data_IF_574324330297
#
_entry.id   IF_574324330297
#
_cell.length_a   1.000
_cell.length_b   1.000
_cell.length_c   1.000
_cell.angle_alpha   90.00
_cell.angle_beta   90.00
_cell.angle_gamma   90.00
#
_symmetry.space_group_name_H-M   'P 1'
#
loop_
_entity.id
_entity.type
_entity.pdbx_description
1 polymer ?
#
# COMPACT_ATOMS: atom_id res chain seq x y z
N UNK A 1 45.08 24.46 -46.75
CA UNK A 1 43.92 26.08 -45.66
C UNK A 1 43.13 25.38 -45.89
N UNK A 2 42.72 26.16 -44.40
CA UNK A 2 43.08 25.48 -43.17
C UNK A 2 42.29 24.28 -42.58
N UNK A 3 43.04 23.74 -42.02
CA UNK A 3 42.79 23.14 -40.71
C UNK A 3 42.17 24.01 -39.36
N UNK A 4 40.70 23.67 -38.96
CA UNK A 4 40.56 23.94 -37.18
C UNK A 4 40.98 22.97 -36.29
N UNK A 5 41.64 23.54 -35.56
CA UNK A 5 42.17 22.88 -34.40
C UNK A 5 41.15 23.92 -33.63
N UNK A 6 40.90 22.42 -32.47
CA UNK A 6 39.97 22.66 -30.96
C UNK A 6 40.86 22.10 -30.04
N UNK A 7 41.31 22.54 -29.19
CA UNK A 7 41.79 23.03 -27.78
C UNK A 7 40.46 22.72 -26.70
N UNK A 8 40.94 21.96 -25.84
CA UNK A 8 39.72 22.23 -24.80
C UNK A 8 39.90 21.19 -23.32
N UNK A 9 41.11 21.11 -23.06
CA UNK A 9 41.17 20.40 -22.10
C UNK A 9 40.38 20.89 -20.97
N UNK A 10 39.67 19.45 -19.72
CA UNK A 10 39.30 19.54 -18.79
C UNK A 10 40.07 18.28 -17.56
N UNK A 11 41.05 18.55 -16.87
CA UNK A 11 41.36 17.76 -16.14
C UNK A 11 40.84 18.22 -14.62
N UNK A 12 40.64 17.52 -13.37
CA UNK A 12 40.83 17.24 -12.61
C UNK A 12 40.09 16.51 -11.19
N UNK A 13 40.13 15.76 -10.72
CA UNK A 13 39.71 14.88 -9.33
C UNK A 13 39.97 16.33 -8.82
N UNK A 14 38.77 16.43 -7.71
CA UNK A 14 39.25 17.28 -6.53
C UNK A 14 39.02 15.90 -5.27
N UNK A 15 39.65 15.52 -4.82
CA UNK A 15 39.69 14.97 -3.64
C UNK A 15 39.92 15.42 -2.37
N UNK A 16 38.96 16.39 -1.32
CA UNK A 16 39.28 16.85 -0.39
C UNK A 16 39.00 15.96 0.55
N UNK A 17 40.52 15.52 1.18
CA UNK A 17 40.66 15.21 2.56
C UNK A 17 41.73 16.31 3.40
N UNK A 18 40.33 16.64 4.31
CA UNK A 18 40.69 17.85 5.35
C UNK A 18 41.49 17.05 6.55
N UNK A 19 43.02 16.77 6.38
CA UNK A 19 43.58 16.29 7.84
C UNK A 19 44.01 17.63 8.53
N UNK A 20 42.68 17.35 9.71
CA UNK A 20 43.54 18.31 11.22
C UNK A 20 44.49 17.61 12.46
N UNK A 21 45.52 18.20 12.62
CA UNK A 21 46.22 17.48 13.71
C UNK A 21 45.95 18.28 15.31
N UNK A 22 45.81 17.62 16.07
CA UNK A 22 45.73 18.17 17.01
C UNK A 22 45.98 16.99 18.34
N UNK A 23 47.18 16.89 18.32
CA UNK A 23 47.85 17.32 20.16
C UNK A 23 46.97 16.36 21.19
N UNK A 24 47.68 15.76 21.67
CA UNK A 24 48.33 14.74 22.58
C UNK A 24 48.52 15.74 23.80
N UNK A 25 47.20 15.32 24.62
CA UNK A 25 48.02 15.58 26.52
C UNK A 25 47.63 14.58 27.12
N UNK A 26 47.85 13.52 27.68
CA UNK A 26 47.91 12.77 28.69
C UNK A 26 47.89 13.72 30.31
N UNK A 27 46.91 13.04 30.71
CA UNK A 27 46.48 13.32 32.27
C UNK A 27 45.87 12.12 32.80
N UNK A 28 46.52 11.17 33.58
CA UNK A 28 45.94 10.08 34.57
C UNK A 28 44.83 10.48 34.76
N UNK A 29 43.95 9.33 35.69
CA UNK A 29 42.66 9.45 36.49
C UNK A 29 41.65 8.52 36.56
N UNK A 30 42.72 7.32 37.22
CA UNK A 30 41.84 6.07 37.88
C UNK A 30 40.84 6.57 38.96
N UNK A 31 39.96 5.52 39.27
CA UNK A 31 39.22 5.39 40.43
C UNK A 31 37.98 5.02 40.08
N UNK A 32 37.30 3.87 40.29
CA UNK A 32 36.25 2.92 40.71
C UNK A 32 35.01 3.55 40.56
N UNK A 33 33.71 3.13 40.62
CA UNK A 33 33.09 1.66 39.79
C UNK A 33 31.78 1.28 40.05
N UNK A 34 31.22 0.94 39.11
CA UNK A 34 30.09 0.50 39.64
C UNK A 34 28.52 1.45 39.37
N UNK A 35 27.57 0.95 38.42
CA UNK A 35 26.27 1.47 38.73
C UNK A 35 25.79 1.41 37.03
N UNK A 36 25.11 -0.02 36.90
CA UNK A 36 24.73 -0.35 35.75
C UNK A 36 23.15 -0.97 35.76
N UNK A 37 22.41 -0.68 34.86
CA UNK A 37 20.99 -0.80 34.46
C UNK A 37 20.51 -0.21 35.07
N UNK A 38 19.57 0.57 35.02
CA UNK A 38 17.62 0.27 34.96
C UNK A 38 17.01 0.78 34.07
N UNK A 39 16.66 0.31 32.64
CA UNK A 39 15.79 1.17 31.25
C UNK A 39 14.53 1.61 31.88
N UNK A 40 14.18 1.45 33.33
CA UNK A 40 13.11 2.18 33.67
C UNK A 40 13.15 3.93 34.50
N UNK A 41 14.48 3.90 34.78
CA UNK A 41 14.69 5.21 35.44
C UNK A 41 14.70 6.15 34.77
N UNK A 42 15.15 5.68 33.41
CA UNK A 42 15.61 6.44 31.91
C UNK A 42 14.26 7.39 31.87
N UNK A 43 13.16 6.16 31.60
CA UNK A 43 11.85 6.21 31.33
C UNK A 43 11.13 7.19 32.03
N UNK A 44 11.29 7.27 33.31
CA UNK A 44 10.55 7.87 34.73
C UNK A 44 11.28 9.63 34.57
N UNK A 45 12.22 9.85 34.30
CA UNK A 45 12.80 11.42 34.13
C UNK A 45 12.41 11.88 32.79
N UNK A 46 12.46 11.08 32.04
CA UNK A 46 11.31 11.50 30.43
C UNK A 46 10.19 12.07 30.72
N UNK A 47 9.13 11.46 31.52
CA UNK A 47 8.33 11.31 31.92
C UNK A 47 7.59 12.70 33.04
N UNK A 48 8.42 12.58 33.49
CA UNK A 48 8.72 14.03 34.72
C UNK A 48 8.72 15.09 34.08
N UNK A 49 10.09 15.01 32.83
CA UNK A 49 10.19 16.13 31.96
C UNK A 49 9.47 16.61 31.15
N UNK A 50 8.57 15.93 30.66
CA UNK A 50 7.04 16.10 29.79
C UNK A 50 6.35 16.41 30.90
N UNK A 51 5.94 16.46 31.87
CA UNK A 51 5.25 17.00 32.76
C UNK A 51 5.22 18.40 33.28
N UNK A 52 5.87 19.33 33.14
CA UNK A 52 6.10 20.65 33.64
C UNK A 52 5.16 21.73 32.62
N UNK A 53 4.41 21.70 31.79
CA UNK A 53 3.29 22.25 31.05
C UNK A 53 2.17 21.86 31.38
N UNK A 54 2.03 22.35 32.58
CA UNK A 54 -0.11 21.74 32.97
C UNK A 54 -0.67 23.55 32.45
N UNK A 55 -1.45 23.08 31.98
CA UNK A 55 -2.57 24.04 31.75
C UNK A 55 -3.87 23.28 31.91
N UNK A 56 -4.38 22.68 32.93
CA UNK A 56 -5.60 21.97 33.26
C UNK A 56 -6.18 21.24 32.44
N UNK A 57 -6.35 20.16 32.10
CA UNK A 57 -7.21 18.79 31.82
C UNK A 57 -7.89 18.08 33.11
N UNK A 58 -9.37 18.22 33.83
CA UNK A 58 -10.04 17.41 34.59
C UNK A 58 -10.20 16.13 34.11
N UNK A 59 -9.14 15.11 34.69
CA UNK A 59 -9.57 13.97 34.28
C UNK A 59 -10.76 13.29 35.78
N UNK A 60 -12.00 13.05 35.28
CA UNK A 60 -12.79 12.55 36.03
C UNK A 60 -12.65 11.25 35.82
N UNK A 61 -11.87 10.62 36.92
CA UNK A 61 -11.29 9.12 36.89
C UNK A 61 -13.17 8.55 37.10
N UNK A 62 -13.75 7.60 36.65
CA UNK A 62 -14.84 6.63 37.38
C UNK A 62 -14.28 5.37 36.51
N UNK A 63 -15.03 4.33 37.50
CA UNK A 63 -14.85 3.12 37.19
C UNK A 63 -15.12 2.18 36.32
N UNK A 64 -14.64 1.38 35.69
CA UNK A 64 -15.36 0.25 35.51
C UNK A 64 -16.87 -0.90 35.91
N UNK A 65 -17.52 -0.96 35.69
CA UNK A 65 -17.70 -2.36 35.20
C UNK A 65 -18.28 -2.81 34.16
N UNK A 66 -17.63 -4.29 34.01
CA UNK A 66 -18.02 -5.90 33.92
C UNK A 66 -19.24 -5.85 33.14
N UNK A 67 -19.61 -6.61 31.99
CA UNK A 67 -20.63 -7.20 31.37
C UNK A 67 -20.25 -8.12 30.52
N UNK A 68 -19.86 -9.11 30.48
CA UNK A 68 -20.58 -10.70 30.95
C UNK A 68 -20.50 -11.24 29.44
N UNK A 69 -20.23 -12.13 29.31
CA UNK A 69 -20.30 -13.32 27.95
C UNK A 69 -21.64 -13.60 27.58
N UNK A 70 -22.38 -13.68 26.38
CA UNK A 70 -23.46 -14.49 26.05
C UNK A 70 -23.01 -15.57 25.10
N UNK A 71 -22.51 -16.95 25.61
CA UNK A 71 -22.51 -18.23 24.91
C UNK A 71 -24.15 -18.28 25.19
N UNK A 72 -25.21 -18.49 24.17
CA UNK A 72 -26.40 -19.54 24.50
C UNK A 72 -25.69 -21.01 24.00
N UNK A 73 -25.76 -21.37 24.88
CA UNK A 73 -26.03 -23.24 25.21
C UNK A 73 -27.30 -23.14 25.21
N UNK A 74 -28.34 -24.34 23.96
CA UNK A 74 -29.14 -24.97 23.73
C UNK A 74 -29.05 -25.96 24.68
N UNK A 75 -29.51 -25.89 26.01
CA UNK A 75 -30.35 -26.99 27.04
C UNK A 75 -31.22 -27.90 25.97
N UNK A 76 -31.18 -29.29 26.01
CA UNK A 76 -32.33 -30.36 25.64
C UNK A 76 -31.89 -30.96 26.84
N UNK A 77 -33.40 -31.65 27.29
CA UNK A 77 -33.01 -32.74 28.27
C UNK A 77 -33.00 -34.18 27.50
N UNK A 78 -31.35 -35.39 28.17
CA UNK A 78 -31.70 -36.35 28.31
C UNK A 78 -32.87 -37.31 28.41
N UNK A 79 -33.28 -38.35 27.53
CA UNK A 79 -33.77 -39.03 28.07
C UNK A 79 -33.42 -40.77 27.31
N UNK A 80 -33.07 -41.96 27.66
CA UNK A 80 -33.28 -43.25 27.59
C UNK A 80 -33.04 -43.76 26.28
N UNK A 81 -31.89 -44.64 26.09
CA UNK A 81 -32.10 -45.92 25.36
C UNK A 81 -33.19 -46.01 24.75
N UNK A 82 -32.85 -46.53 23.35
CA UNK A 82 -33.42 -47.62 22.34
C UNK A 82 -32.52 -48.10 20.99
N UNK A 83 -32.12 -49.29 21.28
CA UNK A 83 -30.82 -49.64 19.74
C UNK A 83 -31.85 -50.28 18.88
N UNK A 84 -31.62 -49.65 17.69
CA UNK A 84 -32.02 -50.15 15.97
C UNK A 84 -32.95 -49.47 15.69
N UNK A 85 -32.78 -48.84 14.46
CA UNK A 85 -32.89 -48.25 12.85
C UNK A 85 -32.13 -47.43 12.22
N UNK A 86 -31.96 -47.85 11.01
CA UNK A 86 -31.32 -46.72 10.10
C UNK A 86 -32.42 -46.19 9.33
N UNK A 87 -32.33 -44.57 9.21
CA UNK A 87 -33.17 -44.17 8.78
C UNK A 87 -32.33 -42.71 8.20
N UNK A 88 -31.49 -42.85 7.00
CA UNK A 88 -30.71 -41.61 6.62
C UNK A 88 -32.03 -40.46 6.11
N UNK A 89 -32.66 -39.66 6.87
CA UNK A 89 -33.28 -38.55 6.95
C UNK A 89 -32.48 -37.38 6.36
N UNK A 90 -32.18 -37.55 4.62
CA UNK A 90 -31.33 -36.19 4.16
C UNK A 90 -32.12 -34.62 4.57
N UNK A 91 -31.89 -34.14 5.18
CA UNK A 91 -31.84 -32.84 5.65
C UNK A 91 -31.53 -32.03 4.71
N UNK A 92 -32.39 -31.84 3.09
CA UNK A 92 -32.25 -30.72 2.14
C UNK A 92 -32.56 -29.15 3.41
N UNK A 93 -31.32 -28.56 3.26
CA UNK A 93 -31.13 -26.82 3.95
C UNK A 93 -31.41 -26.75 2.41
N UNK A 94 -32.77 -25.90 2.34
CA UNK A 94 -33.41 -25.00 1.47
C UNK A 94 -32.29 -23.78 1.24
N UNK A 95 -31.36 -23.71 0.88
CA UNK A 95 -30.27 -22.03 0.68
C UNK A 95 -31.64 -21.45 0.12
N UNK A 96 -31.86 -20.36 1.05
CA UNK A 96 -32.46 -19.14 1.01
C UNK A 96 -32.04 -18.24 -0.65
N UNK A 97 -32.03 -18.27 -1.49
CA UNK A 97 -31.34 -17.53 -2.43
C UNK A 97 -31.63 -16.01 -2.50
N UNK A 98 -31.34 -15.22 -0.97
CA UNK A 98 -31.41 -13.60 -1.01
C UNK A 98 -30.84 -12.93 -3.18
N UNK A 99 -31.29 -12.67 -3.26
CA UNK A 99 -31.11 -11.34 -4.68
C UNK A 99 -29.82 -10.79 -4.32
N UNK A 100 -29.07 -11.47 -4.82
CA UNK A 100 -27.29 -10.99 -4.77
C UNK A 100 -27.54 -9.44 -5.19
N UNK A 101 -27.56 -8.36 -4.68
CA UNK A 101 -27.18 -7.32 -5.38
C UNK A 101 -26.22 -7.15 -5.70
N UNK A 102 -25.70 -7.31 -7.65
CA UNK A 102 -24.47 -7.42 -7.90
C UNK A 102 -23.66 -6.08 -7.44
N UNK A 103 -22.55 -6.29 -6.81
CA UNK A 103 -21.82 -4.88 -6.54
C UNK A 103 -21.35 -4.75 -7.37
N UNK A 104 -21.55 -3.08 -7.24
CA UNK A 104 -20.99 -2.62 -8.51
C UNK A 104 -19.80 -2.73 -8.86
N UNK A 105 -19.01 -2.74 -10.21
CA UNK A 105 -17.57 -3.31 -9.86
C UNK A 105 -17.19 -1.73 -10.48
N UNK A 106 -16.07 -1.12 -9.32
CA UNK A 106 -15.40 -0.31 -9.90
C UNK A 106 -13.97 -0.39 -10.65
N UNK A 107 -13.54 0.56 -10.92
CA UNK A 107 -12.10 0.40 -11.70
C UNK A 107 -11.75 1.60 -10.52
N UNK A 108 -10.22 1.46 -10.26
CA UNK A 108 -9.42 2.85 -9.66
C UNK A 108 -8.58 2.98 -10.73
N UNK A 109 -8.50 3.54 -11.00
CA UNK A 109 -7.48 4.73 -12.28
C UNK A 109 -6.17 5.26 -11.10
N UNK A 110 -4.88 4.77 -11.25
CA UNK A 110 -4.26 5.36 -10.45
C UNK A 110 -3.12 6.02 -10.37
N UNK A 111 -2.39 7.29 -10.54
CA UNK A 111 -0.77 7.64 -10.80
C UNK A 111 0.07 7.84 -9.78
N UNK A 112 1.25 7.42 -9.25
CA UNK A 112 1.89 7.69 -8.29
C UNK A 112 2.81 8.41 -8.46
N UNK A 113 3.25 9.15 -7.32
CA UNK A 113 4.70 10.27 -7.53
C UNK A 113 5.12 10.62 -6.18
N UNK A 114 6.51 10.72 -6.31
CA UNK A 114 7.33 10.61 -4.82
C UNK A 114 7.18 12.51 -4.44
N UNK A 115 7.36 12.55 -3.38
CA UNK A 115 7.54 13.80 -2.68
C UNK A 115 8.16 13.88 -1.41
N UNK A 116 9.57 14.87 -1.30
CA UNK A 116 10.15 15.05 -0.56
C UNK A 116 9.41 16.06 0.89
N UNK A 117 9.14 16.93 0.24
CA UNK A 117 7.95 17.92 1.31
C UNK A 117 6.75 17.64 1.64
N UNK A 118 6.51 17.04 2.15
CA UNK A 118 5.15 16.79 2.53
C UNK A 118 4.22 18.25 2.56
N UNK A 119 4.38 19.31 3.79
CA UNK A 119 4.07 20.12 3.81
C UNK A 119 3.91 21.40 2.97
N UNK A 120 4.86 21.20 1.82
CA UNK A 120 4.20 21.84 0.51
C UNK A 120 3.63 21.74 -0.30
N UNK A 121 3.39 20.14 -0.69
CA UNK A 121 2.82 19.58 -1.58
C UNK A 121 1.08 19.87 -0.65
N UNK A 122 0.92 19.73 0.44
CA UNK A 122 -0.39 20.05 0.80
C UNK A 122 -0.44 21.22 0.96
N UNK A 123 0.13 22.25 0.77
CA UNK A 123 -0.39 23.91 0.64
C UNK A 123 -1.09 23.70 -0.94
N UNK A 124 0.00 23.14 -2.04
CA UNK A 124 -0.36 22.84 -2.91
C UNK A 124 -2.29 22.70 -3.60
N UNK A 125 -2.34 21.37 -2.55
CA UNK A 125 -3.13 20.62 -2.66
C UNK A 125 -4.24 21.43 -2.13
N UNK A 126 -4.49 22.27 -0.84
CA UNK A 126 -5.47 23.38 -0.52
C UNK A 126 -5.08 24.46 -1.66
N UNK A 127 -4.22 24.79 -2.69
CA UNK A 127 -4.98 25.71 -3.60
C UNK A 127 -5.45 25.79 -4.56
N UNK A 128 -5.55 24.07 -4.68
CA UNK A 128 -6.32 23.33 -6.28
C UNK A 128 -7.67 22.95 -5.35
N UNK A 129 -8.16 23.22 -3.83
CA UNK A 129 -9.40 23.30 -3.73
C UNK A 129 -9.44 21.89 -2.82
N UNK A 130 -8.31 21.09 -2.64
CA UNK A 130 -8.33 20.01 -1.58
C UNK A 130 -8.31 20.21 -0.45
N UNK A 131 -9.46 19.32 -0.05
CA UNK A 131 -9.12 19.47 2.10
C UNK A 131 -8.60 18.02 2.35
N UNK A 132 -8.45 18.52 3.40
CA UNK A 132 -7.66 16.63 4.11
C UNK A 132 -9.39 16.20 4.85
N UNK A 133 -9.21 15.17 3.98
CA UNK A 133 -10.45 14.63 4.90
C UNK A 133 -10.36 13.34 5.80
N UNK A 134 -9.43 12.96 5.98
CA UNK A 134 -8.91 11.49 6.79
C UNK A 134 -7.39 11.88 6.98
N UNK A 135 -6.78 11.31 8.05
CA UNK A 135 -5.58 10.90 8.25
C UNK A 135 -5.33 9.33 9.32
N UNK A 136 -5.14 8.86 8.74
CA UNK A 136 -4.91 7.42 9.83
C UNK A 136 -3.40 6.16 9.16
N UNK A 137 -3.21 5.51 10.35
CA UNK A 137 -2.27 4.68 10.43
C UNK A 137 -2.80 3.19 10.14
N UNK A 138 -2.00 2.79 8.80
CA UNK A 138 -2.69 1.17 8.81
C UNK A 138 -1.58 0.42 9.08
N UNK A 139 -1.83 -1.02 8.54
CA UNK A 139 -0.75 -2.21 8.76
C UNK A 139 -1.67 -3.15 7.56
N UNK A 140 -0.59 -2.96 6.13
CA UNK A 140 -1.63 -3.77 5.37
C UNK A 140 -0.30 -5.28 5.41
N UNK A 141 -0.77 -6.21 5.32
CA UNK A 141 -0.47 -7.74 5.46
C UNK A 141 -0.77 -8.31 3.87
N UNK A 142 0.43 -8.49 3.15
CA UNK A 142 0.65 -9.39 1.38
C UNK A 142 0.42 -10.79 1.78
N UNK A 143 -0.36 -10.99 0.74
CA UNK A 143 -0.75 -13.16 0.98
C UNK A 143 -0.66 -13.31 -0.46
N UNK A 144 0.11 -14.51 -0.68
CA UNK A 144 0.06 -15.42 -2.09
C UNK A 144 0.49 -16.63 -1.84
N UNK A 145 0.35 -17.45 -2.65
CA UNK A 145 0.72 -18.92 -2.50
C UNK A 145 1.93 -19.13 -2.64
N UNK A 146 2.68 -19.52 -1.51
CA UNK A 146 4.46 -20.07 -1.49
C UNK A 146 4.38 -21.39 -1.58
N UNK A 147 5.13 -21.86 -2.90
CA UNK A 147 5.20 -23.22 -3.20
C UNK A 147 6.97 -23.59 -2.66
N UNK A 148 6.56 -23.97 -1.28
CA UNK A 148 7.45 -24.79 -0.26
C UNK A 148 9.13 -25.26 -1.21
N UNK A 149 8.76 -25.47 -2.37
CA UNK A 149 9.58 -26.94 -2.80
C UNK A 149 10.32 -26.73 -4.51
N UNK A 150 9.72 -24.94 -4.89
CA UNK A 150 10.31 -24.75 -6.01
C UNK A 150 12.00 -24.07 -6.01
N UNK A 151 12.96 -25.01 -6.17
CA UNK A 151 14.29 -24.39 -6.99
C UNK A 151 14.21 -23.36 -7.69
N UNK A 152 12.94 -23.25 -8.38
CA UNK A 152 12.61 -22.05 -9.57
C UNK A 152 11.63 -20.79 -8.69
N UNK A 153 11.64 -19.84 -7.99
CA UNK A 153 11.28 -18.58 -7.86
C UNK A 153 10.28 -18.79 -8.56
N UNK A 154 10.27 -18.59 -9.95
CA UNK A 154 9.36 -18.74 -10.69
C UNK A 154 7.72 -19.11 -10.67
N UNK A 155 7.88 -20.44 -9.77
CA UNK A 155 6.68 -20.88 -9.52
C UNK A 155 6.04 -20.24 -7.99
N UNK A 156 6.84 -19.59 -7.55
CA UNK A 156 5.98 -18.91 -6.35
C UNK A 156 5.40 -17.89 -6.80
N UNK A 157 4.11 -17.36 -6.21
CA UNK A 157 3.46 -16.34 -6.29
C UNK A 157 2.32 -15.80 -7.42
N UNK A 158 2.04 -17.13 -7.67
CA UNK A 158 0.43 -17.01 -8.99
C UNK A 158 -0.24 -15.87 -8.94
N UNK A 159 -0.39 -14.89 -7.01
CA UNK A 159 -1.33 -13.87 -7.57
C UNK A 159 -0.39 -12.55 -7.88
N UNK A 160 0.88 -12.57 -7.49
CA UNK A 160 1.69 -11.62 -7.58
C UNK A 160 2.26 -11.32 -9.16
N UNK A 161 2.30 -12.38 -9.98
CA UNK A 161 3.06 -13.04 -11.27
C UNK A 161 1.99 -12.04 -12.16
N UNK A 162 0.73 -12.76 -11.74
CA UNK A 162 -0.67 -12.21 -12.86
C UNK A 162 -1.19 -10.79 -12.59
N UNK A 163 -0.50 -10.11 -11.35
CA UNK A 163 -0.79 -8.61 -11.33
C UNK A 163 -2.31 -8.33 -10.11
N UNK A 164 -1.96 -9.28 -9.43
CA UNK A 164 -2.96 -9.45 -8.17
C UNK A 164 -2.78 -9.32 -7.07
N UNK A 165 -3.71 -8.15 -6.47
CA UNK A 165 -2.58 -8.16 -4.61
C UNK A 165 -3.40 -8.52 -3.76
N UNK A 166 -3.43 -9.36 -3.41
CA UNK A 166 -4.57 -9.77 -1.79
C UNK A 166 -3.54 -8.76 -0.65
N UNK A 167 -4.57 -8.44 -0.23
CA UNK A 167 -3.93 -7.67 1.20
C UNK A 167 -4.90 -7.94 2.90
N UNK A 168 -4.62 -7.90 3.71
CA UNK A 168 -5.43 -7.51 4.72
C UNK A 168 -4.85 -6.13 5.21
N UNK A 169 -6.11 -5.31 5.48
CA UNK A 169 -5.67 -4.05 5.91
C UNK A 169 -6.71 -3.74 7.30
N UNK A 170 -5.55 -3.89 8.08
CA UNK A 170 -5.85 -3.06 9.38
C UNK A 170 -5.56 -1.98 9.58
N UNK A 171 -6.94 -0.78 10.22
CA UNK A 171 -6.61 0.51 10.83
C UNK A 171 -5.96 0.32 12.42
N UNK A 172 -4.80 0.92 12.17
CA UNK A 172 -4.66 0.64 14.07
C UNK A 172 -4.70 2.22 14.48
N UNK A 173 -5.09 3.25 13.64
CA UNK A 173 -5.44 4.45 13.86
C UNK A 173 -6.10 5.84 13.26
N UNK A 174 -6.88 6.55 13.82
CA UNK A 174 -7.18 7.28 13.40
C UNK A 174 -7.70 8.44 14.39
N UNK A 175 -6.68 9.68 13.21
CA UNK A 175 -7.31 11.18 13.83
C UNK A 175 -8.82 11.06 13.35
N UNK A 176 -10.01 10.54 13.31
CA UNK A 176 -11.02 10.90 13.89
C UNK A 176 -12.10 10.71 15.14
N UNK A 177 -13.21 12.12 15.26
CA UNK A 177 -13.50 12.12 16.49
C UNK A 177 -14.83 10.82 16.94
N UNK A 178 -14.82 10.62 15.87
CA UNK A 178 -15.98 9.22 15.67
C UNK A 178 -16.14 7.66 15.48
N UNK A 179 -14.27 7.28 15.11
CA UNK A 179 -13.94 5.97 14.35
C UNK A 179 -13.88 4.98 15.46
N UNK A 180 -14.42 3.56 15.53
CA UNK A 180 -13.87 2.72 16.27
C UNK A 180 -12.91 1.64 15.85
N UNK A 181 -11.34 2.34 16.66
CA UNK A 181 -10.58 1.38 16.14
C UNK A 181 -10.50 -0.18 16.13
N UNK A 182 -9.72 -0.57 14.80
CA UNK A 182 -9.68 -2.26 14.54
C UNK A 182 -10.74 -2.38 13.39
N UNK A 183 -11.01 -1.45 12.40
CA UNK A 183 -11.64 -2.07 10.89
C UNK A 183 -10.49 -2.68 10.34
N UNK A 184 -10.98 -4.00 9.93
CA UNK A 184 -9.74 -4.41 9.26
C UNK A 184 -11.00 -5.15 8.05
N UNK A 185 -9.88 -5.79 7.05
CA UNK A 185 -10.76 -6.06 5.78
C UNK A 185 -9.62 -6.23 5.11
N UNK A 186 -10.41 -7.86 4.25
CA UNK A 186 -9.80 -8.52 2.74
C UNK A 186 -9.71 -7.65 1.58
N UNK A 187 -8.60 -7.17 0.93
CA UNK A 187 -8.83 -6.04 0.12
C UNK A 187 -8.08 -6.93 -1.26
N UNK A 188 -8.40 -7.14 -2.55
CA UNK A 188 -7.86 -7.61 -3.79
C UNK A 188 -7.72 -6.67 -5.14
N UNK A 189 -6.95 -6.38 -5.27
CA UNK A 189 -6.05 -5.65 -6.16
C UNK A 189 -6.08 -6.04 -7.50
N UNK A 190 -6.93 -6.48 -8.52
CA UNK A 190 -6.37 -6.79 -10.13
C UNK A 190 -6.20 -6.05 -11.52
N UNK A 191 -5.27 -6.67 -11.26
CA UNK A 191 -4.41 -5.73 -12.88
C UNK A 191 -5.39 -5.70 -13.91
N UNK A 192 -6.01 -4.84 -14.65
CA UNK A 192 -6.47 -5.08 -15.98
C UNK A 192 -5.94 -4.87 -17.08
N UNK A 193 -6.16 -5.54 -18.32
CA UNK A 193 -5.31 -4.93 -19.65
C UNK A 193 -6.17 -3.77 -20.40
N UNK A 194 -7.04 -2.84 -19.60
CA UNK A 194 -7.85 -2.26 -19.74
C UNK A 194 -7.16 -0.81 -19.66
N UNK A 195 -6.84 -0.47 -21.09
CA UNK A 195 -5.54 0.59 -20.93
C UNK A 195 -3.96 0.66 -20.75
N UNK A 196 -3.76 -0.72 -21.12
CA UNK A 196 -1.95 -0.88 -21.22
C UNK A 196 -1.45 -0.45 -21.94
N UNK A 197 -1.32 0.98 -22.06
CA UNK A 197 -0.39 2.23 -22.64
C UNK A 197 0.23 3.16 -21.56
N UNK A 198 1.02 4.01 -22.40
CA UNK A 198 2.45 4.83 -21.85
C UNK A 198 2.25 5.39 -21.02
N UNK A 199 1.18 5.84 -20.14
CA UNK A 199 0.82 7.13 -19.29
C UNK A 199 1.35 6.70 -17.52
N UNK A 200 1.58 5.95 -17.55
CA UNK A 200 2.01 5.91 -15.79
C UNK A 200 0.97 5.55 -14.63
N UNK A 201 -0.63 5.77 -15.25
CA UNK A 201 -1.11 5.30 -14.74
C UNK A 201 -1.85 3.89 -14.80
N UNK A 202 -1.74 3.07 -13.79
CA UNK A 202 -2.05 1.78 -13.47
C UNK A 202 -4.07 2.14 -13.24
N UNK A 203 -4.72 1.00 -13.85
CA UNK A 203 -5.71 0.41 -13.46
C UNK A 203 -6.49 -0.87 -12.97
N UNK A 204 -6.75 -0.86 -12.05
CA UNK A 204 -7.23 -2.26 -10.79
C UNK A 204 -8.62 -2.49 -10.84
N UNK A 205 -9.47 -3.08 -11.04
CA UNK A 205 -10.31 -3.67 -10.54
C UNK A 205 -10.12 -3.68 -8.45
N UNK A 206 -10.89 -3.47 -7.83
CA UNK A 206 -10.83 -3.33 -6.48
C UNK A 206 -12.09 -4.46 -5.36
N UNK A 207 -11.65 -5.37 -5.25
CA UNK A 207 -12.09 -6.06 -4.29
C UNK A 207 -12.46 -6.19 -3.00
N UNK A 208 -13.29 -6.29 -2.49
CA UNK A 208 -13.61 -6.15 -0.98
C UNK A 208 -14.35 -7.32 -0.15
N UNK A 209 -13.55 -7.45 1.35
CA UNK A 209 -14.86 -8.70 1.89
C UNK A 209 -14.09 -9.76 1.90
N UNK A 210 -15.25 -10.67 2.06
CA UNK A 210 -15.03 -12.73 2.18
C UNK A 210 -14.48 -12.63 0.62
N UNK A 211 -15.32 -11.62 -0.17
CA UNK A 211 -15.63 -11.90 -1.44
C UNK A 211 -13.76 -11.67 -2.34
N UNK A 212 -12.62 -10.65 -1.61
CA UNK A 212 -11.36 -10.66 -2.56
C UNK A 212 -10.67 -11.98 -1.66
N UNK A 213 -10.87 -12.78 -0.99
CA UNK A 213 -10.67 -14.12 -0.41
C UNK A 213 -10.73 -14.98 -1.33
N UNK A 214 -12.23 -15.17 -1.71
CA UNK A 214 -12.86 -16.35 -2.60
C UNK A 214 -12.10 -16.14 -4.18
N UNK A 215 -12.05 -14.93 -4.33
CA UNK A 215 -11.88 -14.72 -5.58
C UNK A 215 -10.16 -14.90 -5.89
N UNK A 216 -9.32 -14.64 -5.07
CA UNK A 216 -7.96 -14.86 -4.75
C UNK A 216 -7.76 -16.34 -4.88
N UNK A 217 -8.25 -17.30 -3.58
CA UNK A 217 -8.11 -18.33 -3.77
C UNK A 217 -8.40 -18.92 -5.09
N UNK A 218 -9.38 -18.69 -5.62
CA UNK A 218 -9.88 -19.46 -6.77
C UNK A 218 -8.37 -19.43 -8.03
N UNK A 219 -7.99 -18.23 -7.99
CA UNK A 219 -6.99 -17.38 -8.94
C UNK A 219 -5.34 -18.24 -8.76
N UNK A 220 -5.43 -18.11 -7.69
CA UNK A 220 -4.09 -18.98 -7.14
C UNK A 220 -4.21 -20.34 -7.77
N UNK A 221 -5.40 -21.26 -7.34
CA UNK A 221 -5.73 -22.48 -7.36
C UNK A 221 -5.24 -23.08 -9.34
N UNK A 222 -6.29 -21.97 -10.06
CA UNK A 222 -6.46 -21.65 -11.12
C UNK A 222 -5.05 -21.65 -11.77
N UNK A 223 -3.88 -21.62 -11.31
CA UNK A 223 -2.30 -21.38 -12.01
C UNK A 223 -1.81 -22.61 -11.51
N UNK A 224 -1.76 -22.98 -10.28
CA UNK A 224 -1.69 -24.44 -9.95
C UNK A 224 -2.11 -25.70 -10.98
N UNK A 225 -3.17 -25.61 -10.76
CA UNK A 225 -3.77 -26.42 -12.28
C UNK A 225 -3.13 -26.78 -13.34
N UNK A 226 -2.75 -25.50 -13.95
CA UNK A 226 -1.93 -25.36 -15.35
C UNK A 226 -0.69 -25.73 -15.17
N UNK A 227 0.18 -26.08 -14.00
CA UNK A 227 1.59 -26.70 -14.07
C UNK A 227 1.03 -28.15 -13.59
N UNK A 228 1.60 -29.16 -14.73
CA UNK A 228 1.50 -30.97 -14.33
C UNK A 228 2.41 -31.17 -12.84
N UNK A 229 1.38 -32.11 -12.44
CA UNK A 229 1.91 -32.68 -11.10
C UNK A 229 3.05 -33.09 -10.39
N UNK A 230 3.90 -31.83 -10.64
CA UNK A 230 4.78 -31.76 -9.61
C UNK A 230 4.75 -32.19 -8.01
N UNK A 231 4.56 -32.97 -7.44
CA UNK A 231 3.97 -33.57 -5.99
C UNK A 231 4.98 -32.85 -5.47
N UNK A 232 4.48 -31.48 -4.60
CA UNK A 232 5.17 -30.32 -3.34
C UNK A 232 5.47 -30.88 -2.52
N UNK A 233 6.88 -31.34 -1.86
CA UNK A 233 7.36 -31.87 -0.50
C UNK A 233 6.77 -30.56 0.29
N UNK A 234 6.72 -30.84 1.31
CA UNK A 234 6.55 -29.18 2.36
C UNK A 234 8.43 -29.23 2.98
N UNK A 235 8.55 -28.29 2.52
CA UNK A 235 9.86 -27.21 3.51
C UNK A 235 9.45 -26.28 3.14
N UNK A 236 8.93 -25.64 4.87
CA UNK A 236 8.35 -24.42 5.22
C UNK A 236 9.24 -23.19 5.36
N UNK A 237 10.82 -23.58 4.78
CA UNK A 237 11.11 -22.79 6.58
C UNK A 237 11.99 -21.67 5.88
N UNK A 238 11.77 -20.63 4.51
CA UNK A 238 12.52 -18.98 4.25
C UNK A 238 12.01 -18.65 4.80
N UNK A 239 10.50 -18.09 3.91
CA UNK A 239 9.82 -16.81 4.25
C UNK A 239 8.87 -16.83 5.61
N UNK A 240 8.26 -17.69 6.15
CA UNK A 240 8.03 -17.72 7.99
C UNK A 240 9.10 -17.33 8.55
N UNK A 241 10.40 -16.80 8.50
CA UNK A 241 11.46 -16.11 9.65
C UNK A 241 11.12 -14.81 9.48
N UNK A 242 10.66 -14.22 8.51
CA UNK A 242 9.89 -12.42 8.11
C UNK A 242 9.15 -12.09 9.45
N UNK A 243 8.19 -12.76 9.81
CA UNK A 243 6.99 -12.56 10.83
C UNK A 243 7.24 -13.76 12.10
N UNK A 244 8.33 -14.45 12.40
CA UNK A 244 8.83 -15.27 13.44
C UNK A 244 8.80 -14.22 15.09
N UNK A 245 7.82 -14.48 15.65
CA UNK A 245 7.48 -14.00 16.69
C UNK A 245 6.12 -13.08 16.60
N UNK A 246 5.46 -12.64 15.40
CA UNK A 246 4.11 -11.95 15.28
C UNK A 246 2.78 -12.54 14.74
N UNK A 247 1.58 -12.31 15.14
CA UNK A 247 0.69 -12.85 15.07
C UNK A 247 0.33 -11.83 13.99
N UNK A 248 -0.11 -12.82 12.49
CA UNK A 248 -1.14 -12.36 10.98
C UNK A 248 -2.32 -12.70 11.14
N UNK A 249 -2.82 -12.15 10.83
CA UNK A 249 -4.19 -12.54 10.12
C UNK A 249 -4.37 -14.09 9.54
N UNK A 250 -4.76 -14.45 9.78
CA UNK A 250 -5.31 -15.98 9.13
C UNK A 250 -6.45 -15.72 8.07
N UNK A 251 -6.55 -16.40 6.89
CA UNK A 251 -8.02 -15.93 5.79
C UNK A 251 -9.01 -17.10 6.97
N UNK A 252 -10.15 -16.89 6.67
CA UNK A 252 -11.26 -17.71 7.57
C UNK A 252 -11.59 -18.41 6.51
N UNK A 253 -10.57 -18.92 4.92
CA UNK A 253 -11.04 -19.96 4.36
C UNK A 253 -10.17 -21.20 4.29
N UNK A 254 -10.73 -22.14 4.46
CA UNK A 254 -9.71 -23.26 4.81
C UNK A 254 -9.22 -24.37 3.39
N UNK A 255 -9.27 -23.46 2.50
CA UNK A 255 -9.05 -24.06 1.15
C UNK A 255 -8.35 -23.14 0.28
N UNK A 256 -7.31 -22.34 0.93
CA UNK A 256 -6.03 -21.55 0.46
C UNK A 256 -4.90 -21.55 1.29
N UNK A 257 -3.76 -22.17 0.74
CA UNK A 257 -2.53 -22.56 1.42
C UNK A 257 -1.82 -20.94 1.01
N UNK A 258 -3.16 -19.65 1.59
CA UNK A 258 -2.10 -18.57 1.27
C UNK A 258 -1.36 -18.13 2.02
N UNK A 259 -0.35 -17.90 2.21
CA UNK A 259 0.75 -17.31 3.41
C UNK A 259 1.09 -15.78 3.31
N UNK A 260 0.97 -15.06 4.22
CA UNK A 260 1.90 -13.86 4.53
C UNK A 260 3.48 -13.60 3.67
N UNK A 261 3.75 -12.78 2.70
CA UNK A 261 5.42 -12.56 1.94
C UNK A 261 5.51 -10.95 2.46
N UNK A 262 4.49 -10.11 3.10
CA UNK A 262 5.24 -8.71 3.00
C UNK A 262 3.92 -8.12 3.79
N UNK A 263 4.75 -6.89 5.21
CA UNK A 263 3.68 -6.42 6.02
C UNK A 263 4.07 -5.15 6.07
N UNK A 264 3.64 -4.03 5.71
CA UNK A 264 3.99 -2.99 5.48
C UNK A 264 2.59 -1.87 6.62
N UNK A 265 3.79 -0.76 7.66
CA UNK A 265 2.80 0.04 8.14
C UNK A 265 2.93 1.15 7.41
N UNK A 266 1.62 1.91 7.29
CA UNK A 266 1.49 3.68 6.24
C UNK A 266 0.81 4.11 6.97
N UNK A 267 1.51 5.49 7.14
CA UNK A 267 0.51 6.79 7.35
C UNK A 267 0.28 7.65 6.72
N UNK A 268 -1.33 7.52 6.16
CA UNK A 268 -2.17 7.76 5.21
C UNK A 268 -2.90 9.51 5.80
N UNK A 269 -2.87 10.51 4.92
CA UNK A 269 -3.50 11.60 4.31
C UNK A 269 -4.39 11.37 3.28
N UNK A 270 -5.09 11.05 3.34
CA UNK A 270 -6.17 11.18 2.51
C UNK A 270 -6.67 13.09 2.23
N UNK A 271 -6.92 13.25 0.61
CA UNK A 271 -7.32 14.81 0.50
C UNK A 271 -8.29 14.20 -0.70
N UNK A 272 -9.69 14.65 -0.52
CA UNK A 272 -10.13 15.12 -1.53
C UNK A 272 -11.50 16.76 -2.01
N UNK A 273 -11.18 16.89 -2.75
CA UNK A 273 -12.14 18.04 -3.28
C UNK A 273 -13.65 18.26 -2.76
N UNK A 274 -13.66 19.42 -2.04
CA UNK A 274 -14.80 19.64 -1.35
C UNK A 274 -15.90 20.31 -2.42
N UNK A 275 -17.09 19.42 -2.32
CA UNK A 275 -18.30 19.26 -3.08
C UNK A 275 -18.92 20.58 -2.85
N UNK A 276 -18.86 21.82 -3.42
CA UNK A 276 -19.79 22.79 -3.14
C UNK A 276 -19.23 24.17 -2.15
N UNK A 277 -18.07 24.38 -1.98
CA UNK A 277 -16.94 25.31 -1.90
C UNK A 277 -16.87 26.56 -3.43
N UNK A 278 -17.92 26.94 -3.71
CA UNK A 278 -17.88 27.98 -4.73
C UNK A 278 -17.21 28.91 -3.91
N UNK A 279 -15.89 29.61 -5.13
CA UNK A 279 -15.24 30.85 -4.79
C UNK A 279 -16.27 32.08 -4.43
N UNK A 280 -16.20 32.40 -3.41
CA UNK A 280 -17.51 33.48 -2.66
C UNK A 280 -16.67 34.85 -3.50
N UNK A 281 -16.45 34.84 -4.13
CA UNK A 281 -15.18 35.89 -4.28
C UNK A 281 -15.14 36.55 -5.67
N UNK A 282 -15.67 37.13 -6.74
CA UNK A 282 -16.29 38.09 -8.08
C UNK A 282 -15.00 38.14 -8.77
N UNK A 283 -14.52 36.79 -8.80
CA UNK A 283 -13.62 36.75 -10.05
C UNK A 283 -14.30 35.77 -10.64
N UNK A 284 -14.36 35.77 -12.22
CA UNK A 284 -15.06 34.78 -12.96
C UNK A 284 -14.08 33.83 -13.44
N UNK A 285 -13.46 33.00 -13.08
CA UNK A 285 -12.91 31.57 -12.91
C UNK A 285 -13.68 30.30 -13.36
N UNK A 286 -13.81 29.99 -14.23
CA UNK A 286 -15.16 29.16 -14.94
C UNK A 286 -14.17 27.85 -14.65
N UNK A 287 -13.51 27.71 -13.31
CA UNK A 287 -12.86 25.98 -12.94
C UNK A 287 -13.65 25.53 -11.74
N UNK A 288 -15.49 25.46 -12.08
CA UNK A 288 -16.01 24.76 -11.06
C UNK A 288 -15.61 23.42 -11.07
N UNK A 289 -14.64 22.75 -10.09
CA UNK A 289 -14.57 21.32 -9.04
C UNK A 289 -14.00 20.66 -10.34
N UNK A 290 -12.71 20.95 -11.24
CA UNK A 290 -12.47 20.08 -12.62
C UNK A 290 -12.01 18.93 -11.78
N UNK A 291 -11.50 18.52 -10.70
CA UNK A 291 -11.21 17.73 -10.31
C UNK A 291 -11.66 16.78 -9.01
N UNK A 292 -13.53 16.75 -9.39
CA UNK A 292 -14.08 16.47 -8.02
C UNK A 292 -14.20 14.78 -7.81
N UNK A 293 -13.63 14.26 -8.71
CA UNK A 293 -13.24 12.84 -9.03
C UNK A 293 -12.06 12.48 -8.21
N UNK A 294 -11.26 13.16 -8.22
CA UNK A 294 -9.99 12.75 -7.45
C UNK A 294 -9.85 12.79 -6.26
N UNK A 295 -8.85 11.83 -5.60
CA UNK A 295 -8.39 11.50 -4.57
C UNK A 295 -7.10 11.67 -4.18
N UNK A 296 -6.45 11.82 -3.83
CA UNK A 296 -4.96 12.35 -3.45
C UNK A 296 -4.78 11.68 -2.00
N UNK A 297 -3.97 10.64 -2.28
CA UNK A 297 -3.03 9.76 -0.73
C UNK A 297 -1.83 10.47 -1.12
N UNK A 298 -1.56 10.69 0.18
CA UNK A 298 0.12 10.64 0.68
C UNK A 298 0.13 9.98 1.61
N UNK A 299 1.40 9.21 1.23
CA UNK A 299 1.72 7.89 2.10
C UNK A 299 3.17 8.34 2.74
N UNK A 300 3.35 8.14 4.13
CA UNK A 300 4.62 7.59 4.10
C UNK A 300 4.60 6.53 4.96
N UNK A 301 5.85 5.91 5.11
CA UNK A 301 6.50 4.68 5.69
C UNK A 301 7.31 4.95 7.20
N UNK A 302 7.49 4.59 7.99
CA UNK A 302 8.19 4.50 8.95
C UNK A 302 9.92 4.08 9.10
N UNK A 303 10.38 3.55 7.88
CA UNK A 303 11.33 4.13 7.07
C UNK A 303 11.74 5.25 6.32
N UNK A 304 10.68 5.99 6.27
CA UNK A 304 11.03 7.39 5.69
C UNK A 304 10.29 7.28 4.08
N UNK A 305 10.07 6.07 3.44
CA UNK A 305 9.83 6.36 2.39
C UNK A 305 8.38 7.31 2.25
N UNK A 306 8.49 7.87 0.83
CA UNK A 306 6.98 8.51 0.79
C UNK A 306 6.53 8.80 -0.73
N UNK A 307 5.70 8.31 -0.56
CA UNK A 307 4.66 8.21 -2.01
C UNK A 307 3.21 8.88 -1.59
N UNK A 308 2.74 9.36 -3.04
CA UNK A 308 1.61 10.07 -3.10
C UNK A 308 1.11 9.36 -4.31
N UNK A 309 -0.22 9.01 -4.32
CA UNK A 309 -1.62 8.17 -5.40
C UNK A 309 -2.02 9.22 -5.63
N UNK A 310 -2.04 9.72 -6.95
CA UNK A 310 -3.50 10.38 -7.04
C UNK A 310 -4.75 9.38 -7.82
N UNK A 311 -5.61 9.09 -7.29
CA UNK A 311 -6.82 8.12 -7.78
C UNK A 311 -8.14 8.54 -8.31
N UNK A 312 -8.71 7.91 -9.34
CA UNK A 312 -10.22 8.33 -9.63
C UNK A 312 -11.10 6.73 -9.38
N UNK A 313 -12.47 6.62 -9.37
CA UNK A 313 -12.80 5.48 -9.16
C UNK A 313 -13.85 6.04 -10.05
N UNK A 314 -13.59 4.64 -11.32
CA UNK A 314 -14.62 4.64 -12.69
C UNK A 314 -15.61 3.42 -12.28
N UNK A 315 -16.87 3.79 -12.64
CA UNK A 315 -17.83 2.91 -12.77
C UNK A 315 -18.01 1.55 -13.61
N UNK A 316 -17.79 0.53 -13.29
CA UNK A 316 -17.51 -0.51 -14.68
C UNK A 316 -18.55 -0.83 -14.78
N UNK A 317 -19.30 -0.50 -16.14
CA UNK A 317 -20.23 -0.84 -16.52
C UNK A 317 -20.46 -2.18 -17.08
N UNK A 318 -21.37 -3.22 -16.37
CA UNK A 318 -21.47 -4.53 -16.58
C UNK A 318 -21.60 -4.83 -18.35
N UNK A 319 -21.10 -6.17 -19.10
CA UNK A 319 -21.74 -6.20 -20.32
C UNK A 319 -23.26 -6.60 -20.61
N UNK A 320 -24.11 -5.20 -20.68
CA UNK A 320 -25.27 -5.63 -21.15
C UNK A 320 -24.89 -6.01 -22.37
N UNK A 321 -25.39 -6.98 -23.04
CA UNK A 321 -25.33 -7.70 -24.25
C UNK A 321 -25.49 -7.07 -25.52
N UNK A 322 -24.10 -6.10 -25.93
CA UNK A 322 -24.64 -5.27 -26.93
C UNK A 322 -23.16 -4.38 -26.86
N UNK A 323 -22.36 -3.97 -27.83
CA UNK A 323 -21.04 -4.02 -28.60
C UNK A 323 -20.52 -2.46 -28.05
N UNK A 324 -22.01 -1.54 -26.90
CA UNK A 324 -21.60 -0.45 -26.97
C UNK A 324 -20.91 -0.12 -25.52
N UNK A 325 -20.28 -0.72 -24.37
CA UNK A 325 -20.47 -0.49 -23.01
C UNK A 325 -18.90 -0.38 -23.11
N UNK A 326 -18.28 -1.27 -23.65
CA UNK A 326 -16.74 -1.70 -23.54
C UNK A 326 -16.12 -0.04 -23.65
N UNK A 327 -16.46 0.72 -25.01
CA UNK A 327 -15.95 1.85 -25.11
C UNK A 327 -16.13 2.86 -24.59
N UNK A 328 -17.23 3.30 -23.78
CA UNK A 328 -17.52 3.97 -22.76
C UNK A 328 -16.35 4.02 -21.58
N UNK A 329 -16.23 2.75 -21.42
CA UNK A 329 -14.61 2.31 -20.42
C UNK A 329 -13.77 2.64 -20.19
N UNK A 330 -13.39 2.56 -21.75
CA UNK A 330 -12.10 2.98 -21.46
C UNK A 330 -12.23 4.37 -22.40
N UNK A 331 -13.01 4.96 -22.52
CA UNK A 331 -12.99 6.11 -22.86
C UNK A 331 -13.48 7.04 -20.96
N UNK A 332 -14.03 6.52 -20.73
CA UNK A 332 -14.01 6.99 -18.94
C UNK A 332 -12.41 6.98 -18.30
N UNK A 333 -12.03 5.75 -17.99
CA UNK A 333 -10.73 5.70 -18.00
C UNK A 333 -9.61 6.77 -18.94
N UNK A 334 -9.77 6.87 -19.77
CA UNK A 334 -8.45 7.95 -20.41
C UNK A 334 -8.68 9.04 -20.13
N UNK A 335 -10.32 9.99 -19.54
CA UNK A 335 -10.83 10.68 -18.89
C UNK A 335 -9.87 10.87 -18.08
N UNK A 336 -9.78 9.72 -16.85
CA UNK A 336 -9.30 9.53 -15.66
C UNK A 336 -8.19 10.15 -15.62
N UNK A 337 -7.48 9.62 -16.28
CA UNK A 337 -5.84 9.69 -16.62
C UNK A 337 -5.39 11.05 -16.73
N UNK A 338 -6.21 11.80 -18.22
CA UNK A 338 -6.00 13.18 -18.40
C UNK A 338 -6.30 14.30 -17.17
N UNK A 339 -7.59 14.21 -16.22
CA UNK A 339 -7.47 14.77 -15.06
C UNK A 339 -6.23 14.65 -13.71
N UNK A 340 -5.96 13.38 -13.57
CA UNK A 340 -4.69 12.89 -13.02
C UNK A 340 -4.00 13.29 -13.11
N UNK A 341 -3.26 13.55 -14.99
CA UNK A 341 -2.27 14.07 -15.18
C UNK A 341 -2.09 15.45 -15.17
N UNK A 342 -3.33 16.29 -14.86
CA UNK A 342 -2.83 17.58 -15.01
C UNK A 342 -3.19 17.81 -14.15
N UNK A 343 -3.78 17.65 -12.87
CA UNK A 343 -3.53 17.67 -11.00
C UNK A 343 -2.09 17.55 -11.15
N UNK A 344 -1.27 16.73 -11.39
CA UNK A 344 -0.03 16.17 -11.12
C UNK A 344 0.68 17.35 -11.93
N UNK A 345 0.18 18.07 -12.85
CA UNK A 345 1.38 19.07 -13.33
C UNK A 345 1.33 20.07 -12.02
N UNK A 346 -0.20 20.30 -12.10
CA UNK A 346 -0.20 21.63 -10.73
C UNK A 346 0.31 21.18 -9.27
N UNK A 347 0.32 20.34 -9.06
CA UNK A 347 1.03 20.51 -7.49
C UNK A 347 2.00 19.74 -7.70
N UNK A 348 3.00 19.62 -8.88
CA UNK A 348 4.14 18.95 -8.83
C UNK A 348 5.45 20.02 -9.42
N UNK A 349 4.73 21.22 -10.07
CA UNK A 349 5.52 22.06 -10.76
C UNK A 349 6.33 22.91 -9.49
N UNK A 350 7.08 22.92 -9.35
CA UNK A 350 7.83 23.81 -8.43
C UNK A 350 7.44 25.18 -8.81
N UNK A 351 7.64 26.16 -7.67
CA UNK A 351 7.05 27.76 -8.13
C UNK A 351 8.55 28.08 -7.99
N UNK A 352 9.57 27.43 -8.90
CA UNK A 352 10.79 28.00 -9.60
C UNK A 352 10.73 28.94 -10.43
N UNK A 353 10.47 29.67 -10.45
CA UNK A 353 10.46 30.52 -11.21
C UNK A 353 11.97 30.91 -12.23
N UNK A 354 12.60 30.27 -11.45
CA UNK A 354 14.15 30.27 -11.86
C UNK A 354 13.89 29.58 -13.70
N UNK A 355 14.07 29.88 -14.62
CA UNK A 355 14.20 29.89 -15.92
C UNK A 355 14.46 28.52 -16.68
N UNK A 356 15.29 27.53 -15.96
CA UNK A 356 15.77 25.96 -16.26
C UNK A 356 14.92 25.09 -16.83
N UNK A 357 14.31 25.31 -18.03
CA UNK A 357 13.27 24.66 -18.78
C UNK A 357 13.25 23.03 -18.91
N UNK A 358 14.03 22.41 -17.88
CA UNK A 358 13.84 20.82 -17.86
C UNK A 358 12.65 21.11 -17.33
N UNK A 359 11.92 19.96 -18.26
CA UNK A 359 10.31 19.51 -17.96
C UNK A 359 10.69 18.64 -16.66
N UNK A 360 10.13 18.47 -15.88
CA UNK A 360 10.59 17.33 -14.46
C UNK A 360 9.99 15.83 -15.12
N UNK A 361 11.05 15.63 -15.41
CA UNK A 361 11.32 13.92 -16.16
C UNK A 361 10.36 13.29 -15.14
N UNK A 362 9.20 12.89 -15.47
CA UNK A 362 8.18 11.89 -14.72
C UNK A 362 8.80 10.74 -14.36
N UNK A 363 10.18 9.95 -13.99
CA UNK A 363 10.28 8.40 -13.72
C UNK A 363 9.14 7.93 -12.74
N UNK A 364 8.69 7.25 -13.54
CA UNK A 364 7.72 6.33 -12.64
C UNK A 364 7.77 6.18 -10.99
N UNK A 365 6.68 6.46 -10.24
CA UNK A 365 7.28 6.58 -9.17
C UNK A 365 7.03 4.75 -8.82
N UNK A 366 8.10 4.45 -7.73
CA UNK A 366 7.91 2.93 -7.20
C UNK A 366 6.54 2.90 -5.94
N UNK A 367 5.74 2.09 -6.13
CA UNK A 367 4.89 1.91 -5.01
C UNK A 367 5.26 1.40 -3.55
N UNK A 368 4.66 1.27 -2.71
CA UNK A 368 4.70 1.23 -1.37
C UNK A 368 5.61 -0.54 -1.06
N UNK A 369 4.74 -1.77 -2.16
CA UNK A 369 5.41 -2.82 -1.58
C UNK A 369 6.20 -2.63 -2.81
N UNK A 370 6.10 -2.23 -4.19
CA UNK A 370 7.80 -2.37 -4.76
C UNK A 370 8.85 -2.02 -4.47
N UNK A 371 8.90 -1.01 -3.30
CA UNK A 371 9.55 0.03 -2.51
C UNK A 371 10.26 -1.44 -1.30
N UNK A 372 9.09 -1.78 -0.57
CA UNK A 372 9.54 -3.04 0.23
C UNK A 372 10.01 -4.02 -0.06
N UNK A 373 9.75 -4.74 -1.17
CA UNK A 373 10.15 -5.91 -2.44
C UNK A 373 11.14 -5.24 -2.79
N UNK A 374 11.62 -4.10 -2.98
CA UNK A 374 12.99 -4.00 -3.81
C UNK A 374 14.06 -4.47 -2.29
N UNK A 375 13.49 -3.86 -1.57
CA UNK A 375 14.69 -3.97 -0.50
C UNK A 375 14.60 -4.89 0.75
N UNK A 376 13.95 -5.45 1.16
CA UNK A 376 13.79 -6.69 1.89
C UNK A 376 13.15 -8.08 1.25
N UNK A 377 13.19 -8.20 -0.08
CA UNK A 377 12.24 -9.59 -0.64
C UNK A 377 13.16 -9.58 -2.44
N UNK A 378 14.31 -9.40 -2.59
CA UNK A 378 14.98 -9.12 -3.53
C UNK A 378 14.60 -10.20 -4.87
N UNK A 379 14.34 -11.28 -4.18
CA UNK A 379 14.08 -12.81 -5.39
C UNK A 379 12.80 -12.21 -5.72
N UNK A 380 11.82 -11.56 -4.89
CA UNK A 380 10.18 -11.43 -4.88
C UNK A 380 10.23 -10.36 -6.11
N UNK A 381 11.05 -9.63 -5.74
CA UNK A 381 10.76 -8.41 -6.80
C UNK A 381 11.27 -8.42 -7.90
N UNK A 382 12.17 -9.39 -8.12
CA UNK A 382 12.71 -9.97 -9.54
C UNK A 382 11.55 -11.04 -10.16
N UNK A 383 11.50 -11.62 -9.10
CA UNK A 383 10.16 -12.38 -10.05
C UNK A 383 8.88 -11.16 -10.63
N UNK A 384 8.44 -10.15 -9.83
CA UNK A 384 7.75 -9.12 -10.58
C UNK A 384 8.10 -8.64 -11.42
N UNK A 385 9.31 -8.30 -11.66
CA UNK A 385 9.97 -7.50 -12.97
C UNK A 385 10.03 -8.76 -14.37
N UNK A 386 10.12 -9.37 -13.92
CA UNK A 386 10.54 -10.84 -14.84
C UNK A 386 8.83 -11.56 -15.52
N UNK A 387 8.34 -10.93 -14.23
CA UNK A 387 6.24 -11.34 -14.62
C UNK A 387 6.19 -9.86 -15.81
N UNK A 388 6.83 -8.81 -15.49
CA UNK A 388 5.85 -7.65 -16.42
C UNK A 388 4.97 -6.59 -15.22
N UNK A 389 4.72 -7.19 -14.20
CA UNK A 389 4.06 -6.86 -13.26
C UNK A 389 4.90 -5.49 -12.74
N UNK A 390 6.09 -5.23 -12.47
CA UNK A 390 7.07 -4.00 -12.10
C UNK A 390 8.01 -3.60 -13.74
N UNK A 391 7.34 -2.90 -13.97
CA UNK A 391 8.48 -2.07 -14.88
C UNK A 391 10.04 -2.57 -15.04
N UNK A 392 10.57 -2.70 -16.19
CA UNK A 392 11.77 -2.82 -15.49
C UNK A 392 12.43 -1.33 -15.89
N UNK A 393 13.44 -0.73 -15.20
CA UNK A 393 13.78 0.25 -15.30
C UNK A 393 14.48 0.46 -16.68
N UNK A 394 14.79 1.32 -17.14
CA UNK A 394 15.04 1.54 -18.94
C UNK A 394 16.62 1.29 -18.18
N UNK A 395 16.95 0.17 -18.70
CA UNK A 395 18.68 -0.32 -18.86
C UNK A 395 19.17 1.05 -18.98
N UNK A 396 19.62 1.79 -18.74
CA UNK A 396 20.94 2.97 -19.36
C UNK A 396 21.83 2.13 -19.92
N UNK A 397 21.42 2.20 -21.26
CA UNK A 397 22.38 1.46 -21.84
C UNK A 397 23.95 1.87 -21.25
N UNK A 398 24.78 0.73 -20.79
CA UNK A 398 25.98 1.60 -20.32
C UNK A 398 26.47 1.44 -21.20
N UNK A 399 26.51 3.16 -21.82
CA UNK A 399 27.83 3.25 -22.88
C UNK A 399 28.97 2.51 -22.41
N UNK A 400 29.07 1.32 -23.93
CA UNK A 400 29.94 0.37 -23.83
C UNK A 400 31.16 1.09 -24.02
N UNK A 401 32.35 0.92 -22.79
CA UNK A 401 33.73 1.59 -22.79
C UNK A 401 33.99 1.94 -24.55
N UNK A 402 34.07 2.68 -25.42
CA UNK A 402 34.79 3.02 -26.48
C UNK A 402 36.55 2.13 -26.38
N UNK A 403 35.93 1.41 -26.76
CA UNK A 403 37.26 0.51 -27.10
C UNK A 403 38.69 1.10 -27.76
#
# INVERSE_FOLDING_TARGET
MPHKQSRGAYSMFGNNRSRTTSHQHSVNGRFHSVLHRCPLVAAIWCLLALGQKQESFVVSLHLLPLIHAKAAAIMTPSASASPNGHSTSSLLLAASSFPEKEAKKLLEVEEKFSFSDRSKLEERLKMEGFALCQEVIMVDWYYDRLVANSECLASVLPLVRNDHWLRYRQITSRNCIECVDGEAEWQLKRGTSIGGGDGGATVYEEIEGTEALKIACSLANRELSKRDEANPTKNETALLLLFEGESFPVPPVDSCDLQPFAKIVTHRAKWEQRQGQQPTSGTKTTNASLFSKLVVDLDTTPDGFAVGEVEALVEAYGKTEGTSTAVYQEEAVAMARTDIRELLERILKGDDNNDDRSTPTRSPSMGKLEQFLFLRQPLIHKVCVESGVIPQPPFSAEEEPSS
#
